data_IF_628709049671
#
_entry.id   IF_628709049671
#
_cell.length_a   1.000
_cell.length_b   1.000
_cell.length_c   1.000
_cell.angle_alpha   90.00
_cell.angle_beta   90.00
_cell.angle_gamma   90.00
#
_symmetry.space_group_name_H-M   'P 1'
#
loop_
_entity.id
_entity.type
_entity.pdbx_description
1 polymer ?
#
# COMPACT_ATOMS: atom_id res chain seq x y z
N UNK A 1 -25.70 5.98 11.75
CA UNK A 1 -24.41 6.31 11.01
C UNK A 1 -24.20 4.82 10.02
N UNK A 2 -23.73 5.20 8.67
CA UNK A 2 -24.11 4.02 7.70
C UNK A 2 -22.59 3.59 8.13
N UNK A 3 -22.39 1.91 8.70
CA UNK A 3 -21.39 1.29 8.74
C UNK A 3 -20.40 1.34 7.53
N UNK A 4 -19.48 1.91 7.66
CA UNK A 4 -18.58 1.93 6.58
C UNK A 4 -18.12 0.22 5.71
N UNK A 5 -18.86 -0.05 4.45
CA UNK A 5 -18.10 -1.26 3.77
C UNK A 5 -16.67 -1.96 4.02
N UNK A 6 -16.56 -2.79 4.99
CA UNK A 6 -15.70 -3.78 5.10
C UNK A 6 -14.86 -3.75 3.75
N UNK A 7 -13.28 -4.15 4.31
CA UNK A 7 -12.27 -4.18 3.06
C UNK A 7 -13.23 -5.19 1.93
N UNK A 8 -13.83 -6.93 2.46
CA UNK A 8 -13.77 -7.33 1.57
C UNK A 8 -14.92 -7.34 0.55
N UNK A 9 -15.83 -6.45 1.28
CA UNK A 9 -16.89 -6.22 0.77
C UNK A 9 -16.98 -5.62 -0.53
N UNK A 10 -15.87 -4.45 -0.34
CA UNK A 10 -15.42 -3.35 -0.99
C UNK A 10 -14.48 -4.16 -2.38
N UNK A 11 -13.72 -5.06 -2.19
CA UNK A 11 -13.22 -6.03 -3.26
C UNK A 11 -13.98 -7.11 -3.69
N UNK A 12 -15.19 -7.68 -3.14
CA UNK A 12 -16.03 -7.91 -3.89
C UNK A 12 -16.64 -7.07 -5.00
N UNK A 13 -16.67 -6.06 -4.59
CA UNK A 13 -17.57 -5.21 -5.45
C UNK A 13 -17.02 -4.01 -6.75
N UNK A 14 -15.42 -4.41 -6.41
CA UNK A 14 -14.57 -3.61 -7.44
C UNK A 14 -14.15 -4.84 -8.61
N UNK A 15 -14.54 -6.57 -7.78
CA UNK A 15 -14.39 -7.77 -8.98
C UNK A 15 -15.07 -8.22 -9.29
N UNK A 16 -16.53 -7.51 -8.84
CA UNK A 16 -17.61 -7.89 -10.05
C UNK A 16 -17.64 -6.88 -11.45
N UNK A 17 -17.32 -5.35 -10.12
CA UNK A 17 -17.54 -4.20 -11.63
C UNK A 17 -16.98 -4.57 -12.41
N UNK A 18 -15.48 -4.83 -12.21
CA UNK A 18 -13.88 -4.65 -13.27
C UNK A 18 -14.24 -6.09 -14.19
N UNK A 19 -14.70 -7.34 -13.36
CA UNK A 19 -14.85 -8.45 -13.92
C UNK A 19 -13.16 -9.09 -13.92
N UNK A 20 -12.71 -8.26 -12.81
CA UNK A 20 -11.13 -9.15 -12.61
C UNK A 20 -10.90 -9.48 -11.23
N UNK A 21 -10.00 -10.39 -11.40
CA UNK A 21 -9.34 -10.70 -9.84
C UNK A 21 -8.00 -10.29 -9.56
N UNK A 22 -7.08 -9.59 -10.64
CA UNK A 22 -5.80 -9.09 -10.93
C UNK A 22 -5.31 -7.95 -10.12
N UNK A 23 -4.58 -8.24 -9.26
CA UNK A 23 -3.79 -6.97 -8.76
C UNK A 23 -2.07 -6.44 -9.04
N UNK A 24 -1.90 -5.28 -9.16
CA UNK A 24 -0.37 -5.00 -9.59
C UNK A 24 0.51 -4.26 -8.56
N UNK A 25 1.66 -5.04 -8.41
CA UNK A 25 2.69 -4.62 -7.64
C UNK A 25 3.21 -3.23 -7.98
N UNK A 26 3.53 -2.42 -7.61
CA UNK A 26 4.25 -1.27 -7.22
C UNK A 26 5.60 -1.31 -6.91
N UNK A 27 6.64 -1.82 -7.56
CA UNK A 27 8.06 -2.10 -7.13
C UNK A 27 8.53 -1.18 -8.16
N UNK A 28 9.28 -0.04 -7.41
CA UNK A 28 9.81 1.03 -7.98
C UNK A 28 11.74 1.02 -8.55
N UNK A 29 12.31 0.15 -8.61
CA UNK A 29 13.29 0.04 -8.31
C UNK A 29 13.82 1.03 -9.32
N UNK A 30 14.92 1.58 -9.02
CA UNK A 30 15.60 3.26 -9.54
C UNK A 30 16.37 2.42 -10.55
N UNK A 31 17.04 1.85 -10.81
CA UNK A 31 17.60 0.93 -11.95
C UNK A 31 16.96 0.36 -12.89
N UNK A 32 15.61 0.11 -12.98
CA UNK A 32 14.99 -0.48 -13.63
C UNK A 32 13.68 0.56 -14.39
N UNK A 33 13.96 1.56 -14.04
CA UNK A 33 12.61 3.35 -14.21
C UNK A 33 13.60 3.11 -16.01
N UNK A 34 12.31 3.66 -16.53
CA UNK A 34 12.85 4.15 -18.21
C UNK A 34 13.72 5.19 -17.94
N UNK A 35 14.88 5.02 -19.31
CA UNK A 35 16.06 5.81 -19.28
C UNK A 35 15.58 7.16 -19.03
N UNK A 36 14.80 8.03 -19.24
CA UNK A 36 14.35 9.08 -18.92
C UNK A 36 14.19 9.45 -17.52
N UNK A 37 13.14 8.87 -16.56
CA UNK A 37 13.11 9.07 -15.20
C UNK A 37 14.21 8.64 -14.52
N UNK A 38 15.36 7.44 -14.93
CA UNK A 38 16.43 7.49 -14.25
C UNK A 38 17.25 8.23 -14.40
N UNK A 39 17.60 8.86 -15.81
CA UNK A 39 18.72 9.89 -15.84
C UNK A 39 18.03 11.48 -15.14
N UNK A 40 16.85 11.45 -14.36
CA UNK A 40 16.24 12.44 -13.51
C UNK A 40 16.20 12.23 -11.84
N UNK A 41 16.36 11.13 -11.83
CA UNK A 41 16.54 10.29 -10.36
C UNK A 41 18.05 10.58 -9.81
N UNK A 42 18.89 10.21 -10.52
CA UNK A 42 20.50 10.52 -10.18
C UNK A 42 20.72 12.04 -9.92
N UNK A 43 20.01 12.96 -10.19
CA UNK A 43 20.11 14.25 -9.41
C UNK A 43 19.61 14.55 -7.52
N UNK A 44 19.30 13.32 -7.26
CA UNK A 44 19.65 13.59 -5.86
C UNK A 44 18.11 12.44 -5.07
N UNK A 45 17.88 12.32 -4.06
CA UNK A 45 16.51 11.77 -3.61
C UNK A 45 15.25 12.56 -3.60
N UNK A 46 14.93 13.42 -3.47
CA UNK A 46 13.97 14.63 -4.06
C UNK A 46 13.88 13.99 -5.29
N UNK A 47 14.35 14.19 -6.67
CA UNK A 47 14.08 13.63 -7.39
C UNK A 47 13.97 12.45 -7.99
N UNK A 48 14.61 11.48 -7.26
CA UNK A 48 14.22 9.98 -7.64
C UNK A 48 12.56 9.69 -6.80
N UNK A 49 12.38 10.75 -5.57
CA UNK A 49 10.69 10.22 -5.50
C UNK A 49 9.93 10.50 -6.58
N UNK A 50 10.74 11.97 -7.07
CA UNK A 50 9.75 12.28 -7.83
C UNK A 50 9.43 11.68 -9.21
N UNK A 51 10.76 10.70 -9.52
CA UNK A 51 10.66 10.02 -11.25
C UNK A 51 9.58 8.62 -10.30
N UNK A 52 9.81 8.04 -8.95
CA UNK A 52 9.10 6.84 -8.68
C UNK A 52 7.76 7.24 -8.36
N UNK A 53 7.26 8.19 -8.08
CA UNK A 53 5.89 8.81 -8.11
C UNK A 53 5.33 8.40 -9.03
N UNK A 54 5.90 9.32 -10.60
CA UNK A 54 5.56 9.37 -12.02
C UNK A 54 5.48 7.81 -12.57
N UNK A 55 6.61 7.07 -12.24
CA UNK A 55 6.81 6.07 -13.02
C UNK A 55 5.17 5.31 -12.85
N UNK A 56 5.10 5.12 -11.12
CA UNK A 56 3.56 4.64 -10.09
C UNK A 56 2.61 4.83 -11.11
N UNK A 57 2.67 6.03 -11.00
CA UNK A 57 0.75 7.04 -11.71
C UNK A 57 1.04 6.21 -13.19
N UNK A 58 2.08 6.25 -14.28
CA UNK A 58 1.52 6.09 -15.28
C UNK A 58 1.55 4.16 -15.24
N UNK A 59 1.81 3.55 -13.87
CA UNK A 59 1.35 2.00 -14.64
C UNK A 59 -0.17 2.21 -13.60
N UNK A 60 -0.54 3.01 -13.05
CA UNK A 60 -1.43 3.24 -12.13
C UNK A 60 -2.55 3.57 -13.41
N UNK A 61 -1.99 4.66 -14.21
CA UNK A 61 -3.11 5.00 -15.68
C UNK A 61 -2.86 3.90 -16.91
N UNK A 62 -2.22 2.93 -17.00
CA UNK A 62 -2.12 1.65 -17.61
C UNK A 62 -3.27 0.80 -17.45
N UNK A 63 -3.14 0.19 -15.99
CA UNK A 63 -3.73 -0.89 -15.48
C UNK A 63 -5.27 -0.47 -14.68
N UNK A 64 -5.11 0.54 -14.77
CA UNK A 64 -6.54 0.87 -14.20
C UNK A 64 -8.02 0.12 -14.71
N UNK A 65 -8.63 0.28 -15.96
CA UNK A 65 -9.31 -0.26 -16.35
C UNK A 65 -9.40 -1.77 -16.07
N UNK A 66 -8.63 -2.39 -16.05
CA UNK A 66 -8.27 -3.87 -15.62
C UNK A 66 -8.12 -4.70 -14.34
N UNK A 67 -7.25 -3.65 -13.27
CA UNK A 67 -7.38 -4.37 -12.04
C UNK A 67 -8.13 -4.04 -11.11
N UNK A 68 -8.10 -4.59 -10.21
CA UNK A 68 -8.83 -4.64 -8.98
C UNK A 68 -8.18 -3.32 -7.99
N UNK A 69 -6.71 -3.80 -7.60
CA UNK A 69 -6.17 -3.21 -6.81
C UNK A 69 -4.28 -3.04 -7.53
N UNK A 70 -3.81 -1.72 -6.80
CA UNK A 70 -2.44 -1.95 -6.91
C UNK A 70 -1.64 -2.18 -5.28
N UNK A 71 -0.27 -2.70 -5.47
CA UNK A 71 0.35 -3.75 -4.27
C UNK A 71 1.35 -2.95 -4.45
N UNK A 72 1.39 -1.46 -3.73
CA UNK A 72 3.18 -0.61 -3.28
C UNK A 72 3.58 -1.39 -2.46
N UNK A 73 5.24 -1.80 -2.68
CA UNK A 73 6.00 -2.07 -2.07
C UNK A 73 6.72 -0.94 -1.06
N UNK A 74 6.26 -1.17 0.33
CA UNK A 74 6.76 0.38 1.00
C UNK A 74 7.91 0.50 1.33
N UNK A 75 8.77 -0.71 1.03
CA UNK A 75 10.62 -0.73 0.79
C UNK A 75 11.04 0.24 0.32
N UNK A 76 10.68 0.36 -1.06
CA UNK A 76 11.42 1.13 -2.40
C UNK A 76 11.05 2.79 -1.95
N UNK A 77 9.70 3.07 -1.39
CA UNK A 77 9.88 4.86 -0.66
C UNK A 77 10.75 4.52 -0.02
N UNK A 78 10.38 4.05 1.81
CA UNK A 78 11.23 4.38 2.67
C UNK A 78 12.59 4.47 2.78
N UNK A 79 13.08 4.09 1.10
CA UNK A 79 14.70 3.84 0.84
C UNK A 79 14.85 5.14 0.66
N UNK A 80 14.25 6.32 0.26
CA UNK A 80 13.87 7.44 -0.37
C UNK A 80 13.76 8.49 0.99
N UNK A 81 13.78 7.85 2.16
CA UNK A 81 13.24 8.88 3.28
C UNK A 81 12.23 9.94 3.09
N UNK A 82 12.28 10.78 3.68
CA UNK A 82 10.88 11.70 3.92
C UNK A 82 10.39 11.95 2.42
N UNK A 83 11.22 11.93 1.11
CA UNK A 83 10.51 12.65 -0.14
C UNK A 83 9.64 11.22 -0.55
N UNK A 84 10.66 10.22 -0.10
CA UNK A 84 10.37 8.90 -0.75
C UNK A 84 8.49 8.52 -0.57
N UNK A 85 8.37 8.96 0.97
CA UNK A 85 7.27 8.73 2.21
C UNK A 85 5.85 9.95 1.09
N UNK A 86 6.49 11.25 1.23
CA UNK A 86 5.30 11.48 0.22
C UNK A 86 5.17 10.97 -1.02
N UNK A 87 6.06 10.69 -1.72
CA UNK A 87 5.26 9.75 -2.90
C UNK A 87 4.77 8.85 -2.95
N UNK A 88 4.97 7.87 -1.70
CA UNK A 88 4.14 6.81 -1.42
C UNK A 88 2.59 7.66 -1.30
N UNK A 89 2.28 8.09 -0.61
CA UNK A 89 1.25 9.08 -0.32
C UNK A 89 0.08 9.49 -1.39
N UNK A 90 0.99 10.52 -2.50
CA UNK A 90 0.55 10.63 -3.38
C UNK A 90 0.45 9.24 -5.04
N UNK A 91 1.21 8.57 -4.40
CA UNK A 91 0.35 6.96 -5.43
C UNK A 91 -0.13 6.29 -4.88
N UNK A 92 -0.69 6.22 -3.18
CA UNK A 92 -1.85 5.64 -3.09
C UNK A 92 -2.85 6.63 -3.34
N UNK A 93 -2.62 7.91 -3.26
CA UNK A 93 -4.10 8.84 -3.24
C UNK A 93 -4.34 9.06 -4.96
N UNK A 94 -3.27 9.02 -5.54
CA UNK A 94 -3.63 8.71 -7.33
C UNK A 94 -4.56 7.47 -7.47
N UNK A 95 -3.79 6.40 -7.12
CA UNK A 95 -4.61 4.95 -7.25
C UNK A 95 -5.87 4.81 -6.89
N UNK A 96 -6.61 5.45 -5.32
CA UNK A 96 -7.64 5.30 -5.52
C UNK A 96 -8.10 6.30 -6.19
N UNK A 97 -8.14 7.37 -6.07
CA UNK A 97 -8.98 8.30 -7.38
C UNK A 97 -9.44 7.52 -8.76
N UNK A 98 -8.03 6.98 -9.19
CA UNK A 98 -8.23 5.81 -10.24
C UNK A 98 -9.34 4.20 -9.99
N UNK A 99 -9.97 4.58 -8.73
CA UNK A 99 -11.24 3.62 -8.78
C UNK A 99 -10.21 2.10 -8.16
N UNK A 100 -9.10 2.01 -7.71
CA UNK A 100 -7.99 0.81 -7.33
C UNK A 100 -8.73 0.79 -5.76
N UNK A 101 -8.36 0.07 -5.05
CA UNK A 101 -7.99 -0.50 -3.70
C UNK A 101 -6.15 -0.22 -3.53
N UNK A 102 -6.02 -0.06 -2.74
CA UNK A 102 -4.60 0.04 -2.08
C UNK A 102 -4.30 -1.19 -1.21
N UNK A 103 -3.77 -1.75 -1.63
CA UNK A 103 -2.71 -2.83 -0.45
C UNK A 103 -1.22 -2.47 -0.61
N UNK A 104 -1.16 -2.19 0.59
CA UNK A 104 0.68 -1.79 0.67
C UNK A 104 1.07 -2.82 2.02
N UNK A 105 2.21 -3.51 0.67
CA UNK A 105 3.04 -4.10 1.04
C UNK A 105 4.13 -3.35 2.14
N UNK A 106 4.03 -3.63 3.59
CA UNK A 106 5.01 -3.30 4.42
C UNK A 106 5.71 -4.14 4.99
N UNK A 107 4.72 -5.54 5.40
CA UNK A 107 5.05 -6.74 6.31
C UNK A 107 5.67 -6.02 7.48
N UNK A 108 4.39 -4.94 8.28
CA UNK A 108 4.60 -4.41 9.84
C UNK A 108 4.60 -5.47 10.62
N UNK A 109 5.28 -5.38 11.82
CA UNK A 109 4.73 -6.43 13.28
C UNK A 109 5.39 -6.05 14.43
N UNK A 110 4.95 -5.63 15.29
CA UNK A 110 5.40 -5.50 16.94
C UNK A 110 4.86 -5.39 17.38
N UNK A 111 5.50 -5.26 19.30
CA UNK A 111 4.35 -5.63 19.82
C UNK A 111 3.64 -4.03 20.81
N UNK A 112 2.59 -4.31 21.33
CA UNK A 112 1.90 -3.79 22.02
C UNK A 112 1.62 -2.48 21.45
N UNK A 113 2.20 -1.07 22.27
CA UNK A 113 2.29 0.39 22.03
C UNK A 113 2.54 0.65 20.02
N UNK A 114 3.58 -0.18 19.71
CA UNK A 114 4.57 0.29 18.33
C UNK A 114 3.12 -0.59 17.37
N UNK A 115 2.85 -1.49 17.50
CA UNK A 115 2.17 -2.50 16.92
C UNK A 115 0.67 -0.79 16.78
N UNK A 116 -0.03 -0.76 17.61
CA UNK A 116 -1.00 0.29 17.82
C UNK A 116 -0.54 1.68 16.47
N UNK A 117 0.99 2.01 16.65
CA UNK A 117 0.98 3.19 16.30
C UNK A 117 1.50 2.65 14.93
N UNK A 118 1.80 1.37 14.09
CA UNK A 118 1.88 0.74 12.63
C UNK A 118 0.30 1.03 12.36
N UNK A 119 -0.35 0.24 12.76
CA UNK A 119 -1.87 0.37 12.70
C UNK A 119 -1.97 1.82 12.40
N UNK A 120 -2.59 2.77 13.19
CA UNK A 120 -2.89 3.88 13.21
C UNK A 120 -2.21 4.92 11.86
N UNK A 121 -0.97 4.68 11.30
CA UNK A 121 -0.24 5.16 10.41
C UNK A 121 -0.56 4.57 9.12
N UNK A 122 -0.83 3.34 8.80
CA UNK A 122 -1.78 2.79 7.52
C UNK A 122 -3.07 2.67 7.43
N UNK A 123 -3.28 2.12 8.07
CA UNK A 123 -4.96 2.24 8.38
C UNK A 123 -6.14 2.72 8.88
N UNK A 124 -5.30 3.85 9.50
CA UNK A 124 -6.57 4.91 10.34
C UNK A 124 -7.11 6.13 9.46
N UNK A 125 -7.97 6.84 9.44
CA UNK A 125 -7.84 8.30 8.84
C UNK A 125 -6.52 9.20 9.42
N UNK A 126 -6.66 10.19 8.50
CA UNK A 126 -5.27 10.75 8.70
C UNK A 126 -6.14 12.61 8.56
N UNK A 127 -7.12 12.41 9.13
CA UNK A 127 -8.05 13.83 8.84
C UNK A 127 -6.87 14.89 8.56
N UNK A 128 -7.95 15.46 7.24
CA UNK A 128 -8.58 15.02 6.60
C UNK A 128 -8.82 14.19 5.90
N UNK A 129 -7.69 13.33 5.34
CA UNK A 129 -7.43 13.15 4.72
C UNK A 129 -7.78 11.13 4.52
N UNK A 130 -7.93 10.08 3.87
CA UNK A 130 -8.39 9.21 4.19
C UNK A 130 -7.39 8.14 4.64
N UNK A 131 -7.40 6.58 5.17
CA UNK A 131 -6.12 5.97 5.47
C UNK A 131 -5.19 5.63 4.83
N UNK A 132 -3.84 5.77 4.68
CA UNK A 132 -2.88 5.21 3.55
C UNK A 132 -3.09 4.24 2.51
N UNK A 133 -3.74 3.23 3.16
CA UNK A 133 -4.31 2.20 2.66
C UNK A 133 -5.25 1.43 2.90
N UNK A 134 -5.93 0.80 1.60
CA UNK A 134 -7.03 0.27 2.26
C UNK A 134 -6.97 -1.22 2.99
N UNK A 135 -5.91 -1.86 2.49
CA UNK A 135 -4.71 -1.94 3.42
C UNK A 135 -3.52 -3.21 3.56
N UNK A 136 -3.55 -4.19 4.55
CA UNK A 136 -2.07 -3.88 4.84
C UNK A 136 -1.37 -5.17 4.73
N UNK A 137 0.11 -5.71 4.93
CA UNK A 137 0.66 -6.89 4.89
C UNK A 137 1.24 -6.75 6.24
N UNK A 138 0.59 -7.43 7.26
CA UNK A 138 1.33 -7.78 8.54
C UNK A 138 1.86 -8.89 8.66
N UNK A 139 3.33 -8.80 9.89
CA UNK A 139 3.94 -10.28 10.25
C UNK A 139 2.87 -10.76 11.70
N UNK A 140 2.39 -11.97 12.17
CA UNK A 140 2.01 -12.23 13.51
C UNK A 140 3.31 -12.82 14.25
N UNK A 141 3.89 -13.28 14.12
CA UNK A 141 4.97 -14.05 14.16
C UNK A 141 5.77 -13.47 16.25
N UNK A 142 4.96 -12.26 16.44
CA UNK A 142 5.27 -11.66 18.15
C UNK A 142 4.31 -12.34 19.04
N UNK A 143 3.27 -12.99 18.60
CA UNK A 143 2.10 -13.41 19.32
C UNK A 143 0.46 -12.58 18.78
N UNK A 144 -0.80 -12.59 19.99
CA UNK A 144 -2.31 -12.10 19.60
C UNK A 144 -1.84 -10.43 19.69
N UNK A 145 -0.83 -10.64 20.70
CA UNK A 145 -0.72 -8.20 20.99
C UNK A 145 -0.33 -7.69 19.98
N UNK A 146 0.26 -8.64 18.95
CA UNK A 146 1.14 -7.73 17.42
C UNK A 146 0.27 -7.68 16.66
N UNK A 147 -0.70 -8.55 16.87
CA UNK A 147 -2.13 -8.32 15.76
C UNK A 147 -3.46 -7.64 16.02
N UNK A 148 -3.93 -7.75 17.04
CA UNK A 148 -4.89 -7.33 18.04
C UNK A 148 -5.17 -5.88 17.04
N UNK A 149 -3.85 -4.93 17.34
CA UNK A 149 -4.25 -3.58 17.14
C UNK A 149 -4.49 -3.52 15.38
N UNK A 150 -4.15 -4.26 14.62
CA UNK A 150 -4.42 -3.78 13.02
C UNK A 150 -5.96 -5.14 13.18
N UNK A 151 -6.24 -5.59 13.22
CA UNK A 151 -7.60 -6.36 13.41
C UNK A 151 -8.74 -5.23 14.41
N UNK A 152 -8.50 -5.05 15.27
CA UNK A 152 -9.17 -3.12 16.03
C UNK A 152 -8.86 -2.30 14.49
N UNK A 153 -8.40 -1.85 14.10
CA UNK A 153 -8.53 -0.65 13.11
C UNK A 153 -9.23 -1.23 11.51
N UNK A 154 -8.78 -2.21 11.74
CA UNK A 154 -10.06 -2.81 10.44
C UNK A 154 -11.03 -3.38 10.66
N UNK A 155 -11.52 -3.38 12.22
CA UNK A 155 -13.23 -3.52 12.15
C UNK A 155 -13.52 -2.04 12.70
N UNK A 156 -12.91 -1.24 12.63
CA UNK A 156 -13.41 0.18 13.21
C UNK A 156 -12.98 1.15 11.95
N UNK A 157 -12.59 1.04 11.13
CA UNK A 157 -12.41 1.59 9.97
C UNK A 157 -12.57 1.07 8.27
N UNK A 158 -13.37 -0.24 8.35
CA UNK A 158 -13.74 -1.14 7.71
C UNK A 158 -12.26 -1.44 6.53
N UNK A 159 -11.03 -1.25 6.85
CA UNK A 159 -9.85 -1.61 6.32
C UNK A 159 -9.62 -3.24 5.89
N UNK A 160 -8.74 -3.40 5.60
CA UNK A 160 -8.30 -4.91 5.73
C UNK A 160 -6.36 -5.30 5.97
N UNK A 161 -6.56 -6.40 6.63
CA UNK A 161 -5.06 -7.04 6.94
C UNK A 161 -4.78 -8.06 6.25
N UNK A 162 -3.94 -8.90 5.93
CA UNK A 162 -3.04 -10.13 5.40
C UNK A 162 -1.98 -10.40 5.69
N UNK A 163 -1.86 -11.49 6.87
CA UNK A 163 -0.97 -12.02 7.69
C UNK A 163 -0.55 -12.87 6.64
N UNK A 164 1.13 -12.62 7.42
CA UNK A 164 2.24 -13.76 6.48
C UNK A 164 1.99 -14.88 7.42
N UNK A 165 1.66 -16.15 7.17
CA UNK A 165 1.63 -17.25 7.50
C UNK A 165 2.47 -18.21 6.75
N UNK A 166 2.21 -18.56 5.58
CA UNK A 166 3.59 -18.93 4.67
C UNK A 166 4.14 -17.93 4.07
N UNK A 167 5.48 -17.44 3.80
CA UNK A 167 5.85 -16.22 2.58
C UNK A 167 6.62 -17.33 1.52
N UNK A 168 7.51 -16.80 0.37
CA UNK A 168 8.15 -17.25 -0.49
C UNK A 168 8.89 -18.93 -0.05
N UNK A 169 8.68 -19.59 -1.03
CA UNK A 169 9.69 -20.85 -0.58
C UNK A 169 11.09 -20.29 -0.88
N UNK A 170 11.73 -20.32 0.49
CA UNK A 170 13.28 -20.60 0.38
C UNK A 170 13.85 -21.23 -0.39
N UNK A 171 14.00 -21.09 -1.80
CA UNK A 171 15.16 -22.31 -2.53
C UNK A 171 16.61 -22.09 -1.82
N UNK A 172 16.79 -22.97 -0.49
CA UNK A 172 18.50 -22.55 -0.06
C UNK A 172 18.79 -24.00 -1.07
#
# INVERSE_FOLDING_TARGET
MVEAANFADRLVEVVERKRSQLAVGLDPRLDLLPMELRGEAVLGRAAAASAVARFCKGIVDAVAPYVVAVKPQSAFFEALGADGWRALEEVCDYARAAGLLVLLDAKRGDIGSTSRAYSAAYLEPRDPDPPLADALTASPYLGYDSVEPFLAACRRHGAGVFFLVRDRKSVV
#
